data_IF_142991676151
#
_entry.id   IF_142991676151
#
_cell.length_a   1.000
_cell.length_b   1.000
_cell.length_c   1.000
_cell.angle_alpha   90.00
_cell.angle_beta   90.00
_cell.angle_gamma   90.00
#
_symmetry.space_group_name_H-M   'P 1'
#
loop_
_entity.id
_entity.type
_entity.pdbx_description
1 polymer ?
#
# COMPACT_ATOMS: atom_id res chain seq x y z
N UNK A 1 29.11 25.52 -16.52
CA UNK A 1 27.30 25.11 -16.74
C UNK A 1 27.11 25.58 -15.59
N UNK A 2 26.20 26.65 -15.75
CA UNK A 2 25.16 27.35 -15.18
C UNK A 2 23.90 26.78 -15.26
N UNK A 3 23.26 25.80 -14.33
CA UNK A 3 21.90 25.23 -13.70
C UNK A 3 20.70 26.32 -13.88
N UNK A 4 20.16 26.89 -14.56
CA UNK A 4 18.97 27.52 -14.80
C UNK A 4 17.39 26.96 -14.02
N UNK A 5 17.26 26.99 -12.49
CA UNK A 5 15.73 26.86 -12.40
C UNK A 5 14.65 27.71 -12.77
N UNK A 6 13.91 27.22 -13.11
CA UNK A 6 12.99 27.90 -14.01
C UNK A 6 11.61 27.21 -14.21
N UNK A 7 10.34 28.04 -13.81
CA UNK A 7 8.59 27.91 -14.25
C UNK A 7 8.65 27.77 -15.41
N UNK A 8 8.41 26.77 -16.74
CA UNK A 8 8.17 26.19 -17.99
C UNK A 8 6.37 26.50 -18.38
N UNK A 9 6.27 28.05 -19.16
CA UNK A 9 4.98 27.86 -19.79
C UNK A 9 5.25 27.64 -21.00
N UNK A 10 4.22 27.38 -21.55
CA UNK A 10 4.27 27.13 -23.13
C UNK A 10 3.82 28.47 -23.73
N UNK A 11 2.47 28.76 -23.76
CA UNK A 11 1.90 29.55 -24.97
C UNK A 11 1.80 31.26 -23.57
N UNK A 12 1.04 30.95 -22.59
CA UNK A 12 1.27 32.56 -21.97
C UNK A 12 1.26 32.57 -20.91
N UNK A 13 1.32 33.64 -20.30
CA UNK A 13 2.61 33.85 -19.25
C UNK A 13 1.40 34.91 -18.32
N UNK A 14 0.31 34.53 -17.43
CA UNK A 14 -0.87 35.12 -16.68
C UNK A 14 -0.46 35.70 -15.11
N UNK A 15 0.07 36.86 -15.09
CA UNK A 15 0.06 37.24 -13.69
C UNK A 15 -1.34 37.62 -12.61
N UNK A 16 -1.44 36.99 -11.55
CA UNK A 16 -3.12 37.39 -11.35
C UNK A 16 -2.62 37.52 -9.88
N UNK A 17 -3.51 38.64 -9.73
CA UNK A 17 -3.95 39.88 -8.80
C UNK A 17 -5.09 40.06 -8.12
N UNK A 18 -5.26 39.74 -7.11
CA UNK A 18 -6.52 39.70 -6.19
C UNK A 18 -6.72 40.81 -6.08
N UNK A 19 -8.35 41.60 -6.29
CA UNK A 19 -9.30 42.96 -6.16
C UNK A 19 -9.16 43.42 -5.02
N UNK A 20 -8.79 42.74 -3.74
CA UNK A 20 -8.65 42.99 -2.43
C UNK A 20 -6.95 43.88 -2.70
N UNK A 21 -6.14 43.60 -3.10
CA UNK A 21 -5.23 44.14 -3.64
C UNK A 21 -4.93 45.59 -4.12
N UNK A 22 -4.39 46.59 -3.65
CA UNK A 22 -4.00 48.01 -4.34
C UNK A 22 -3.19 47.81 -5.09
N UNK A 23 -3.42 47.98 -6.46
CA UNK A 23 -2.32 47.88 -7.64
C UNK A 23 -1.54 49.36 -7.74
N UNK A 24 -1.96 50.70 -7.65
CA UNK A 24 -0.71 51.54 -6.50
C UNK A 24 0.17 51.18 -6.31
N UNK A 25 -0.02 49.87 -4.99
CA UNK A 25 0.76 49.87 -3.85
C UNK A 25 1.97 48.84 -4.84
N UNK A 26 1.62 48.41 -5.84
CA UNK A 26 2.36 47.07 -6.27
C UNK A 26 2.99 47.17 -7.76
N UNK A 27 4.36 46.85 -7.60
CA UNK A 27 5.47 46.79 -8.53
C UNK A 27 5.98 45.60 -8.78
N UNK A 28 6.05 45.08 -10.14
CA UNK A 28 6.02 44.29 -10.73
C UNK A 28 8.04 44.83 -11.31
N UNK A 29 8.85 43.89 -10.93
CA UNK A 29 10.01 43.75 -11.39
C UNK A 29 10.24 42.64 -12.19
N UNK A 30 10.57 43.05 -13.37
CA UNK A 30 11.25 42.20 -14.66
C UNK A 30 12.68 42.09 -14.54
N UNK A 31 13.42 41.26 -14.92
CA UNK A 31 15.16 41.87 -14.84
C UNK A 31 15.73 42.89 -14.61
N UNK A 32 15.17 43.36 -13.25
CA UNK A 32 15.28 45.07 -13.11
C UNK A 32 15.02 46.15 -13.41
N UNK A 33 14.13 45.67 -14.45
CA UNK A 33 12.74 47.24 -14.97
C UNK A 33 11.74 46.98 -14.21
N UNK A 34 11.50 48.12 -13.31
CA UNK A 34 10.42 48.07 -13.14
C UNK A 34 9.08 48.81 -13.71
N UNK A 35 7.81 48.31 -13.32
CA UNK A 35 6.84 48.23 -13.88
C UNK A 35 5.35 48.63 -12.75
N UNK A 36 4.81 49.73 -12.37
CA UNK A 36 3.79 49.99 -11.71
C UNK A 36 2.52 49.40 -11.99
N UNK A 37 2.39 48.27 -11.38
CA UNK A 37 1.09 47.56 -11.66
C UNK A 37 -0.40 48.45 -12.36
N UNK A 38 -0.66 49.42 -11.54
CA UNK A 38 -1.76 50.31 -12.25
C UNK A 38 -1.61 50.98 -13.71
N UNK A 39 -0.61 50.65 -14.08
CA UNK A 39 -0.03 51.69 -15.13
C UNK A 39 -0.33 50.81 -16.64
N UNK A 40 -0.28 49.08 -16.22
CA UNK A 40 -0.25 48.50 -17.11
C UNK A 40 -1.74 47.90 -17.71
N UNK A 41 -1.78 47.49 -18.99
CA UNK A 41 -2.91 47.29 -19.52
C UNK A 41 -3.40 45.31 -18.75
N UNK A 42 -4.73 45.64 -18.11
CA UNK A 42 -5.21 44.58 -17.46
C UNK A 42 -6.75 43.84 -17.68
N UNK A 43 -6.78 42.57 -17.66
CA UNK A 43 -8.61 42.36 -17.99
C UNK A 43 -9.07 42.07 -16.41
N UNK A 44 -10.41 42.31 -16.10
CA UNK A 44 -10.82 42.12 -14.84
C UNK A 44 -11.52 40.71 -15.23
N UNK A 45 -11.32 39.54 -14.80
CA UNK A 45 -12.17 37.81 -14.73
C UNK A 45 -12.87 37.78 -13.66
N UNK A 46 -13.92 37.08 -13.73
CA UNK A 46 -15.13 36.72 -12.79
C UNK A 46 -14.51 36.07 -11.52
N UNK A 47 -13.05 35.68 -10.71
CA UNK A 47 -12.91 35.23 -9.63
C UNK A 47 -11.87 36.53 -8.84
N UNK A 48 -12.67 37.40 -9.29
CA UNK A 48 -12.47 38.62 -8.51
C UNK A 48 -10.87 39.06 -8.53
N UNK A 49 -10.25 39.14 -9.56
CA UNK A 49 -8.97 39.22 -9.64
C UNK A 49 -8.77 40.21 -10.84
N UNK A 50 -7.59 40.93 -10.93
CA UNK A 50 -6.91 41.51 -12.23
C UNK A 50 -6.06 40.29 -12.79
N UNK A 51 -6.13 40.47 -14.11
CA UNK A 51 -5.19 39.27 -15.13
C UNK A 51 -4.21 40.31 -15.79
N UNK A 52 -3.12 39.74 -15.66
CA UNK A 52 -1.69 40.88 -17.01
C UNK A 52 -1.42 39.71 -17.22
N UNK A 53 -1.32 39.75 -18.86
CA UNK A 53 -0.79 38.89 -19.80
C UNK A 53 0.78 39.09 -20.12
N UNK A 54 1.50 38.93 -19.34
CA UNK A 54 3.04 39.61 -19.30
C UNK A 54 3.50 39.23 -20.83
N UNK A 55 3.33 38.17 -21.24
CA UNK A 55 4.00 38.29 -23.04
C UNK A 55 3.14 39.12 -23.80
N UNK A 56 1.60 38.80 -23.53
CA UNK A 56 0.76 39.93 -24.52
C UNK A 56 1.51 42.02 -24.58
N UNK A 57 1.99 42.05 -23.29
CA UNK A 57 2.22 43.48 -22.96
C UNK A 57 3.35 43.16 -23.34
N UNK A 58 4.32 42.63 -24.01
CA UNK A 58 5.60 42.76 -24.42
C UNK A 58 6.35 42.11 -23.47
N UNK A 59 6.61 42.24 -22.23
CA UNK A 59 7.18 42.40 -20.92
C UNK A 59 8.10 41.33 -21.02
N UNK A 60 7.96 40.14 -21.81
CA UNK A 60 8.60 38.97 -21.50
C UNK A 60 8.69 38.13 -22.83
N UNK A 61 10.34 37.28 -23.40
CA UNK A 61 9.92 37.31 -24.71
C UNK A 61 9.92 35.81 -24.34
N UNK A 62 9.71 34.81 -25.78
CA UNK A 62 10.00 33.04 -25.93
C UNK A 62 11.29 33.27 -25.64
N UNK A 63 11.42 31.74 -25.48
CA UNK A 63 13.34 31.35 -24.65
C UNK A 63 14.06 32.09 -23.88
N UNK A 64 13.83 32.61 -23.56
CA UNK A 64 14.40 33.76 -22.30
C UNK A 64 13.97 33.21 -20.96
N UNK A 65 15.10 32.81 -20.30
CA UNK A 65 14.72 32.87 -18.21
C UNK A 65 14.75 34.27 -18.18
N UNK A 66 13.42 34.86 -17.56
CA UNK A 66 12.87 35.99 -16.86
C UNK A 66 13.24 36.28 -15.50
N UNK A 67 13.18 36.72 -14.45
CA UNK A 67 13.45 36.71 -13.29
C UNK A 67 11.89 38.00 -13.16
N UNK A 68 11.00 37.79 -12.60
CA UNK A 68 9.66 38.17 -11.90
C UNK A 68 9.71 38.50 -11.00
N UNK A 69 9.55 39.69 -10.06
CA UNK A 69 9.38 40.09 -8.65
C UNK A 69 7.98 40.97 -8.38
N UNK A 70 7.37 40.03 -7.48
CA UNK A 70 6.18 41.46 -6.70
C UNK A 70 6.76 41.85 -5.75
N UNK A 71 6.37 43.05 -5.65
CA UNK A 71 6.83 44.10 -4.77
C UNK A 71 5.29 44.76 -4.04
N UNK A 72 5.34 44.26 -3.00
CA UNK A 72 4.15 45.61 -2.00
C UNK A 72 5.18 46.95 -1.72
N UNK A 73 4.54 47.68 -1.68
CA UNK A 73 5.32 48.84 -0.69
C UNK A 73 4.43 49.21 0.15
N UNK A 74 3.04 48.36 0.63
CA UNK A 74 2.03 48.65 1.34
C UNK A 74 2.82 48.23 2.74
N UNK A 75 2.94 46.34 2.48
CA UNK A 75 3.51 45.46 2.93
C UNK A 75 5.16 45.29 3.67
N UNK A 76 5.97 46.55 2.90
CA UNK A 76 7.16 46.34 2.44
C UNK A 76 8.02 44.94 2.29
N UNK A 77 7.47 43.89 1.58
CA UNK A 77 8.24 43.05 1.35
C UNK A 77 7.61 42.11 -0.09
N UNK A 78 8.33 41.25 -0.41
CA UNK A 78 8.31 40.64 -1.63
C UNK A 78 7.35 39.77 -1.50
N UNK A 79 5.98 39.47 -2.76
CA UNK A 79 5.18 38.85 -2.69
C UNK A 79 5.46 37.55 -3.27
N UNK A 80 5.94 37.55 -4.74
CA UNK A 80 6.51 36.62 -5.51
C UNK A 80 7.27 36.94 -5.82
N UNK A 81 8.78 35.64 -6.26
CA UNK A 81 9.96 35.80 -6.76
C UNK A 81 9.90 34.57 -7.43
N UNK A 82 10.15 34.43 -9.04
CA UNK A 82 10.11 33.23 -9.66
C UNK A 82 11.03 33.40 -10.76
N UNK A 83 11.79 32.94 -11.14
CA UNK A 83 12.52 32.87 -12.49
C UNK A 83 11.13 31.77 -13.97
N UNK A 84 11.02 32.43 -14.41
CA UNK A 84 10.55 31.65 -15.75
C UNK A 84 10.83 31.46 -17.08
N UNK A 85 10.57 31.11 -17.82
CA UNK A 85 10.69 30.92 -19.32
C UNK A 85 9.54 30.08 -19.76
N UNK A 86 9.21 30.98 -21.61
CA UNK A 86 8.41 30.60 -22.39
C UNK A 86 9.06 29.70 -23.42
N UNK A 87 8.55 28.52 -23.47
CA UNK A 87 9.12 27.09 -24.67
C UNK A 87 7.57 26.66 -24.90
N UNK A 88 7.35 27.73 -26.46
CA UNK A 88 6.19 27.23 -27.11
C UNK A 88 6.10 25.98 -27.54
N UNK A 89 6.78 25.63 -28.29
CA UNK A 89 7.19 24.11 -28.64
C UNK A 89 7.45 23.09 -28.12
N UNK A 90 7.53 23.21 -26.36
CA UNK A 90 8.25 21.99 -25.47
C UNK A 90 6.29 21.77 -25.19
N UNK A 91 5.93 20.55 -24.71
CA UNK A 91 5.08 19.70 -24.18
C UNK A 91 5.98 18.63 -23.44
N UNK A 92 5.07 18.70 -22.04
CA UNK A 92 5.64 17.15 -21.31
C UNK A 92 4.53 17.09 -20.64
N UNK A 93 4.18 15.61 -20.62
CA UNK A 93 2.85 15.13 -20.52
C UNK A 93 3.51 14.02 -19.98
N UNK A 94 3.26 13.52 -18.65
CA UNK A 94 2.82 12.93 -17.49
C UNK A 94 2.13 11.75 -17.84
N UNK A 95 1.61 10.07 -18.28
CA UNK A 95 0.56 9.28 -18.32
C UNK A 95 -0.15 9.13 -17.10
N UNK A 96 0.09 9.96 -16.18
CA UNK A 96 -0.24 9.94 -14.61
C UNK A 96 -0.62 11.73 -13.81
N UNK A 97 -1.58 12.18 -13.35
CA UNK A 97 -1.14 12.83 -12.72
C UNK A 97 -0.43 13.15 -11.47
N UNK A 98 0.10 11.61 -10.77
CA UNK A 98 0.98 11.59 -9.87
C UNK A 98 1.34 10.08 -10.20
N UNK A 99 2.40 10.12 -9.24
CA UNK A 99 2.57 8.37 -9.17
C UNK A 99 2.70 7.92 -8.11
N UNK A 100 1.92 6.77 -7.63
CA UNK A 100 2.47 5.99 -6.00
C UNK A 100 2.05 4.27 -6.88
N UNK A 101 3.21 3.67 -5.86
CA UNK A 101 2.88 2.61 -5.82
C UNK A 101 3.80 1.55 -7.10
N UNK A 102 2.58 1.04 -8.01
CA UNK A 102 2.87 0.14 -9.21
C UNK A 102 2.85 0.78 -10.35
N UNK A 103 2.36 2.04 -10.22
CA UNK A 103 2.03 2.56 -11.92
C UNK A 103 3.08 2.37 -12.26
N UNK A 104 2.15 2.78 -13.89
CA UNK A 104 3.50 2.66 -15.15
C UNK A 104 3.71 4.04 -15.24
N UNK A 105 5.57 4.37 -15.18
CA UNK A 105 5.80 5.50 -15.16
C UNK A 105 6.53 5.86 -16.56
N UNK A 106 5.72 6.78 -17.17
CA UNK A 106 6.05 7.64 -18.26
C UNK A 106 5.84 8.40 -18.65
N UNK A 107 6.53 9.60 -19.04
CA UNK A 107 6.83 11.26 -19.72
C UNK A 107 7.13 11.14 -21.10
N UNK A 108 6.29 11.47 -21.85
CA UNK A 108 6.05 12.39 -22.92
C UNK A 108 6.60 13.68 -23.52
N UNK A 109 7.87 13.29 -23.92
CA UNK A 109 8.34 15.03 -24.27
C UNK A 109 8.58 15.33 -26.03
N UNK A 110 7.78 16.60 -25.95
CA UNK A 110 7.57 16.98 -27.65
C UNK A 110 8.13 18.14 -27.97
N UNK A 111 9.04 18.30 -28.63
CA UNK A 111 10.07 19.71 -28.43
C UNK A 111 9.92 19.89 -30.20
N UNK A 112 8.85 20.60 -30.70
CA UNK A 112 8.84 20.93 -32.06
C UNK A 112 8.43 19.40 -32.94
N UNK A 113 9.03 18.56 -33.74
CA UNK A 113 8.92 17.56 -34.43
C UNK A 113 9.57 16.39 -33.85
N UNK A 114 10.21 16.39 -33.13
CA UNK A 114 10.74 15.41 -31.81
C UNK A 114 9.62 14.65 -30.95
N UNK A 115 9.46 13.75 -30.65
CA UNK A 115 8.94 12.99 -29.81
C UNK A 115 9.46 11.88 -28.75
N UNK A 116 10.12 12.42 -27.86
CA UNK A 116 10.54 11.17 -26.84
C UNK A 116 9.60 10.56 -25.70
N UNK A 117 10.29 9.61 -25.55
CA UNK A 117 8.96 9.00 -24.14
C UNK A 117 10.40 8.29 -23.87
N UNK A 118 9.95 8.62 -21.95
CA UNK A 118 11.12 8.17 -21.00
C UNK A 118 10.47 7.46 -19.98
N UNK A 119 11.12 6.42 -19.65
CA UNK A 119 10.55 5.75 -18.38
C UNK A 119 11.45 5.83 -17.23
N UNK A 120 11.20 5.63 -15.86
CA UNK A 120 12.24 5.52 -14.82
C UNK A 120 11.54 4.70 -14.04
N UNK A 121 12.64 4.40 -12.47
CA UNK A 121 12.16 3.94 -11.60
C UNK A 121 11.91 4.69 -10.72
N UNK A 122 11.31 3.54 -9.50
CA UNK A 122 10.08 4.36 -8.37
C UNK A 122 11.17 5.64 -7.85
N UNK A 123 12.69 4.50 -7.63
CA UNK A 123 13.48 5.67 -6.72
C UNK A 123 13.66 6.70 -7.38
N UNK A 124 13.58 7.25 -8.50
CA UNK A 124 14.41 8.33 -9.63
C UNK A 124 13.68 9.47 -8.93
N UNK A 125 13.69 10.66 -8.65
CA UNK A 125 13.08 11.85 -8.18
C UNK A 125 12.50 12.55 -9.85
N UNK A 126 13.75 12.11 -10.56
CA UNK A 126 13.58 13.50 -11.57
C UNK A 126 14.15 12.92 -13.09
N UNK A 127 13.43 12.98 -14.44
CA UNK A 127 13.94 12.77 -15.44
C UNK A 127 14.60 13.34 -16.40
N UNK A 128 15.67 12.93 -17.09
CA UNK A 128 16.63 13.89 -17.69
C UNK A 128 16.66 13.41 -19.50
N UNK A 129 16.65 14.32 -20.04
CA UNK A 129 15.86 14.13 -21.25
C UNK A 129 17.26 15.43 -21.65
N UNK A 130 17.36 15.19 -23.10
CA UNK A 130 18.77 16.40 -24.13
C UNK A 130 18.02 16.99 -24.32
N UNK A 131 17.92 17.86 -24.05
CA UNK A 131 17.39 19.89 -24.61
C UNK A 131 18.22 20.32 -25.54
N UNK A 132 18.41 20.79 -26.63
CA UNK A 132 19.45 21.57 -27.67
C UNK A 132 20.07 21.22 -26.95
N UNK A 133 21.15 22.28 -26.44
CA UNK A 133 22.82 21.82 -26.10
C UNK A 133 22.69 21.74 -24.74
N UNK A 134 21.96 21.38 -24.37
CA UNK A 134 21.48 20.70 -22.82
C UNK A 134 20.95 19.87 -22.04
N UNK A 135 20.79 19.88 -20.96
CA UNK A 135 19.75 18.58 -20.37
C UNK A 135 18.52 19.02 -19.87
N UNK A 136 17.07 18.99 -20.29
CA UNK A 136 15.52 18.92 -19.39
C UNK A 136 15.84 18.30 -18.16
N UNK A 137 15.97 18.75 -17.14
CA UNK A 137 15.41 18.06 -15.42
C UNK A 137 14.42 18.26 -15.27
N UNK A 138 13.38 16.75 -15.34
CA UNK A 138 12.05 17.14 -14.71
C UNK A 138 11.71 16.34 -13.16
N UNK A 139 11.46 17.20 -12.75
CA UNK A 139 10.60 16.64 -11.63
C UNK A 139 9.85 16.10 -11.36
N UNK A 140 9.66 14.63 -11.11
CA UNK A 140 8.55 13.73 -10.91
C UNK A 140 7.58 13.60 -10.42
N UNK A 141 6.61 13.96 -9.98
CA UNK A 141 5.36 14.45 -9.34
C UNK A 141 4.57 13.28 -8.85
N UNK A 142 5.86 12.75 -7.52
CA UNK A 142 5.14 11.35 -6.62
C UNK A 142 4.18 12.12 -5.37
N UNK A 143 3.23 11.21 -5.23
CA UNK A 143 2.56 11.24 -4.08
C UNK A 143 3.09 10.00 -3.12
N UNK A 144 3.82 10.43 -1.74
CA UNK A 144 4.61 10.50 -1.07
C UNK A 144 4.17 10.64 0.28
N UNK A 145 4.50 9.41 1.39
CA UNK A 145 4.53 9.97 2.93
C UNK A 145 5.32 9.25 3.54
N UNK A 146 5.13 9.61 4.88
CA UNK A 146 6.66 9.41 5.84
C UNK A 146 5.70 9.71 7.31
N UNK A 147 6.47 8.64 7.97
CA UNK A 147 5.96 8.98 9.24
C UNK A 147 7.56 9.27 10.12
N UNK A 148 7.29 10.67 11.33
CA UNK A 148 8.11 11.51 11.64
C UNK A 148 9.13 11.59 10.26
N UNK A 149 10.44 11.89 10.82
CA UNK A 149 11.43 12.16 9.96
C UNK A 149 12.39 10.91 9.33
N UNK A 150 11.04 10.17 8.98
CA UNK A 150 11.96 9.08 7.81
C UNK A 150 11.56 9.26 6.71
N UNK A 151 12.92 8.46 5.82
CA UNK A 151 12.48 8.52 4.54
C UNK A 151 11.43 8.52 3.76
N UNK A 152 10.58 9.38 2.70
CA UNK A 152 9.80 9.50 1.94
C UNK A 152 9.00 7.98 1.38
N UNK A 153 8.57 7.66 1.55
CA UNK A 153 7.76 6.50 0.49
C UNK A 153 6.80 7.08 -0.51
N UNK A 154 7.05 6.16 -1.43
CA UNK A 154 6.66 6.34 -2.93
C UNK A 154 5.03 5.25 -3.38
N UNK A 155 5.51 4.26 -2.05
CA UNK A 155 4.64 3.08 -2.35
C UNK A 155 4.10 2.24 -1.21
N UNK A 156 2.79 1.64 -0.96
CA UNK A 156 2.49 0.57 -0.01
C UNK A 156 3.51 0.03 0.62
N UNK A 157 3.14 -0.38 2.21
CA UNK A 157 4.11 -1.99 2.72
C UNK A 157 3.36 -2.93 2.32
N UNK A 158 3.52 -3.91 1.37
CA UNK A 158 3.05 -5.00 1.07
C UNK A 158 3.51 -6.28 1.98
N UNK A 159 3.08 -6.17 3.33
CA UNK A 159 3.61 -7.28 4.50
C UNK A 159 2.32 -6.56 5.71
N UNK A 160 2.12 -7.50 6.56
CA UNK A 160 1.45 -7.08 7.99
C UNK A 160 2.52 -6.91 8.98
N UNK A 161 2.54 -5.99 9.54
CA UNK A 161 3.93 -5.26 10.42
C UNK A 161 3.11 -5.40 12.16
N UNK A 162 3.79 -6.19 12.53
CA UNK A 162 3.85 -5.71 14.21
C UNK A 162 4.28 -4.91 14.48
N UNK A 163 3.05 -3.58 15.36
CA UNK A 163 3.03 -2.16 15.78
C UNK A 163 4.36 -1.83 16.56
N UNK A 164 4.36 -2.41 17.18
CA UNK A 164 5.72 -1.78 18.27
C UNK A 164 7.17 -1.73 17.56
N UNK A 165 7.15 -2.77 16.44
CA UNK A 165 8.34 -2.51 15.60
C UNK A 165 8.60 -1.66 14.55
N UNK A 166 7.28 -0.63 14.38
CA UNK A 166 7.29 0.07 13.28
C UNK A 166 6.99 1.59 13.57
N UNK A 167 5.97 1.26 14.58
CA UNK A 167 5.15 3.02 14.73
C UNK A 167 5.34 2.80 16.95
N UNK A 168 5.30 4.31 17.14
CA UNK A 168 5.20 4.51 18.37
C UNK A 168 3.82 5.20 18.77
N UNK A 169 3.58 5.57 19.77
CA UNK A 169 2.39 6.24 20.29
C UNK A 169 2.01 7.70 19.55
N UNK A 170 3.60 8.28 20.11
CA UNK A 170 3.71 9.75 19.28
C UNK A 170 3.86 10.10 17.99
N UNK A 171 3.83 8.93 17.12
CA UNK A 171 4.27 9.24 15.71
C UNK A 171 3.29 9.75 14.79
N UNK A 172 3.53 10.55 14.19
CA UNK A 172 3.14 11.50 13.09
C UNK A 172 3.70 11.07 11.52
N UNK A 173 1.80 10.96 10.79
CA UNK A 173 2.36 10.58 9.72
C UNK A 173 2.23 11.96 8.12
N UNK A 174 2.99 12.16 7.69
CA UNK A 174 2.80 13.44 7.18
C UNK A 174 3.19 12.89 5.42
N UNK A 175 1.66 13.07 4.48
CA UNK A 175 1.43 12.76 3.36
C UNK A 175 2.16 13.92 2.38
N UNK A 176 3.03 14.23 1.73
CA UNK A 176 3.27 14.86 0.37
C UNK A 176 2.54 15.23 -0.84
N UNK A 177 1.80 15.60 -1.23
CA UNK A 177 0.31 15.54 -2.28
C UNK A 177 1.14 16.67 -3.50
N UNK A 178 1.53 15.76 -4.56
CA UNK A 178 1.93 17.22 -5.49
C UNK A 178 1.00 17.99 -5.93
N UNK A 179 -0.21 17.64 -6.07
CA UNK A 179 -1.83 18.74 -6.08
C UNK A 179 -2.69 19.27 -5.04
N UNK A 180 -1.97 20.26 -4.87
CA UNK A 180 -2.46 21.21 -3.57
C UNK A 180 -3.92 21.34 -3.30
N UNK A 181 -4.09 21.62 -4.27
CA UNK A 181 -5.81 21.63 -4.82
C UNK A 181 -7.15 20.46 -4.32
N UNK A 182 -6.09 19.37 -4.08
CA UNK A 182 -7.07 18.27 -3.54
C UNK A 182 -6.91 17.88 -1.94
N UNK A 183 -7.75 18.01 -1.49
CA UNK A 183 -7.73 18.11 0.14
C UNK A 183 -7.90 16.11 0.59
N UNK A 184 -6.40 15.73 0.56
CA UNK A 184 -6.40 14.44 1.34
C UNK A 184 -7.01 13.93 2.48
N UNK A 185 -7.34 12.88 2.80
CA UNK A 185 -8.21 12.62 4.09
C UNK A 185 -7.06 11.10 4.20
N UNK A 186 -7.17 10.97 5.38
CA UNK A 186 -6.26 9.79 6.34
C UNK A 186 -7.23 9.07 6.99
N UNK A 187 -7.38 7.54 6.69
CA UNK A 187 -7.97 6.90 7.29
C UNK A 187 -7.72 5.49 7.81
N UNK A 188 -8.31 4.92 8.58
CA UNK A 188 -7.54 3.57 9.50
C UNK A 188 -8.76 2.83 9.60
N UNK A 189 -9.09 1.60 8.89
CA UNK A 189 -9.79 0.23 8.93
C UNK A 189 -9.46 -0.61 9.55
N UNK A 190 -10.30 -0.47 11.03
CA UNK A 190 -10.19 -1.39 12.15
C UNK A 190 -11.63 -2.50 12.00
N UNK A 191 -11.13 -3.68 12.22
CA UNK A 191 -12.36 -4.57 11.76
C UNK A 191 -13.25 -4.48 11.03
N UNK A 192 -12.77 -3.76 9.80
CA UNK A 192 -14.27 -3.29 8.92
C UNK A 192 -14.43 -1.65 8.81
N UNK A 193 -14.41 -1.35 10.11
CA UNK A 193 -14.72 0.22 10.23
C UNK A 193 -14.08 1.19 9.77
N UNK A 194 -14.47 2.13 9.04
CA UNK A 194 -13.08 3.17 8.69
C UNK A 194 -13.68 4.53 9.33
N UNK A 195 -12.47 4.47 10.28
CA UNK A 195 -12.50 5.87 10.87
C UNK A 195 -11.81 6.83 10.24
N UNK A 196 -11.79 8.05 10.27
CA UNK A 196 -11.09 9.42 10.12
C UNK A 196 -10.45 9.78 10.96
N UNK A 197 -8.68 10.02 10.48
CA UNK A 197 -7.59 10.89 11.51
C UNK A 197 -7.83 12.47 10.93
N UNK A 198 -8.38 12.75 11.94
CA UNK A 198 -7.54 14.25 11.28
C UNK A 198 -6.67 14.76 11.32
N UNK A 199 -6.10 16.27 11.07
CA UNK A 199 -4.62 16.94 10.90
C UNK A 199 -4.89 17.47 12.41
N UNK A 200 -3.63 17.78 13.08
CA UNK A 200 -3.38 18.21 14.32
C UNK A 200 -2.89 19.92 13.50
N UNK A 201 -2.92 20.63 14.71
CA UNK A 201 -2.19 22.24 14.34
C UNK A 201 -1.20 22.45 13.36
N UNK A 202 -0.13 21.32 13.34
CA UNK A 202 0.79 21.24 12.74
C UNK A 202 0.32 20.67 10.80
N UNK A 203 -0.72 20.12 11.02
CA UNK A 203 -1.00 19.63 9.75
C UNK A 203 -0.55 17.95 9.18
N UNK A 204 0.05 17.43 10.17
CA UNK A 204 0.12 16.04 10.29
C UNK A 204 -0.68 15.25 11.27
N UNK A 205 -1.35 14.14 10.71
CA UNK A 205 -1.78 12.68 11.19
C UNK A 205 -1.16 12.40 12.80
N UNK A 206 -2.17 11.99 13.61
CA UNK A 206 -1.65 11.81 15.00
C UNK A 206 -1.78 10.21 14.79
N UNK A 207 -0.79 9.21 13.86
CA UNK A 207 -1.30 8.01 13.20
C UNK A 207 -0.90 7.09 14.59
N UNK A 208 0.00 7.20 14.97
CA UNK A 208 0.74 6.83 16.78
C UNK A 208 -0.72 6.30 17.31
N UNK A 209 -0.83 7.24 17.65
CA UNK A 209 -2.17 7.33 18.94
C UNK A 209 -3.44 6.72 18.15
N UNK A 210 -3.82 6.91 16.99
CA UNK A 210 -4.85 6.28 16.30
C UNK A 210 -4.88 4.40 16.54
N UNK A 211 -3.31 4.01 15.81
CA UNK A 211 -3.01 2.54 16.39
C UNK A 211 -2.85 2.11 17.98
N UNK A 212 -2.74 2.91 18.91
CA UNK A 212 -2.55 2.58 20.16
C UNK A 212 -3.83 2.72 20.75
N UNK A 213 -4.76 3.46 20.59
CA UNK A 213 -6.01 3.62 20.93
C UNK A 213 -6.54 2.22 20.69
N UNK A 214 -6.19 1.54 19.45
CA UNK A 214 -6.91 0.18 19.03
C UNK A 214 -5.96 -1.19 19.33
N UNK A 215 -5.54 -0.92 20.76
CA UNK A 215 -4.73 -2.07 21.22
C UNK A 215 -5.52 -3.36 21.01
N UNK A 216 -5.03 -4.28 20.75
CA UNK A 216 -5.55 -5.98 21.02
C UNK A 216 -6.33 -6.50 19.70
N UNK A 217 -6.03 -5.78 18.44
CA UNK A 217 -6.53 -5.84 16.81
C UNK A 217 -5.57 -6.40 16.27
N UNK A 218 -6.34 -7.24 15.15
CA UNK A 218 -5.09 -8.26 13.92
C UNK A 218 -5.15 -7.33 13.00
N UNK A 219 -6.23 -6.74 12.49
CA UNK A 219 -6.46 -5.82 11.67
C UNK A 219 -6.87 -4.42 11.48
N UNK A 220 -5.44 -3.69 11.32
CA UNK A 220 -5.67 -2.25 11.00
C UNK A 220 -4.60 -1.78 9.79
N UNK A 221 -5.38 -1.49 8.65
CA UNK A 221 -5.59 -1.05 7.17
C UNK A 221 -5.42 0.46 7.70
N UNK A 222 -4.33 1.04 7.26
CA UNK A 222 -4.26 2.96 7.19
C UNK A 222 -4.10 2.69 5.57
N UNK A 223 -4.80 3.80 4.84
CA UNK A 223 -5.08 4.26 3.77
C UNK A 223 -5.23 5.99 3.87
N UNK A 224 -5.00 6.37 2.74
CA UNK A 224 -5.13 7.90 2.59
C UNK A 224 -6.59 7.54 1.11
N UNK A 225 -7.16 8.83 0.99
CA UNK A 225 -8.55 8.75 -0.11
C UNK A 225 -8.11 10.22 -0.85
N UNK A 226 -8.11 10.05 -1.70
CA UNK A 226 -8.40 11.70 -2.45
C UNK A 226 -10.03 11.41 -3.07
N UNK A 227 -10.24 12.61 -3.63
CA UNK A 227 -12.03 12.64 -4.50
C UNK A 227 -12.32 11.32 -4.73
N UNK A 228 -11.15 10.45 -5.80
CA UNK A 228 -11.60 10.02 -6.45
C UNK A 228 -11.14 8.38 -5.99
N UNK A 229 -10.21 8.00 -5.24
CA UNK A 229 -9.18 7.28 -5.22
C UNK A 229 -8.90 6.96 -3.91
N UNK A 230 -8.61 5.60 -3.26
CA UNK A 230 -7.77 5.42 -1.54
C UNK A 230 -6.36 4.68 -2.14
N UNK A 231 -5.88 4.64 -1.44
CA UNK A 231 -4.48 4.30 -1.37
C UNK A 231 -4.25 3.49 -0.32
N UNK A 232 -3.65 2.48 -0.27
CA UNK A 232 -3.47 1.75 1.06
C UNK A 232 -2.06 1.74 1.20
N UNK A 233 -1.27 2.20 2.82
CA UNK A 233 -0.32 2.73 2.96
C UNK A 233 0.44 1.52 3.59
N UNK A 234 -0.12 1.20 4.36
CA UNK A 234 0.32 -0.16 5.47
C UNK A 234 -0.84 -1.38 6.35
N UNK A 235 -0.52 -2.44 6.34
CA UNK A 235 -1.35 -3.10 6.89
C UNK A 235 -0.48 -3.53 8.71
N UNK A 236 -1.27 -3.09 9.61
CA UNK A 236 -0.85 -3.12 11.43
C UNK A 236 -1.50 -3.96 11.51
N UNK A 237 -0.86 -4.99 12.74
CA UNK A 237 -1.03 -5.39 13.93
C UNK A 237 -1.20 -5.18 15.37
N UNK A 238 -2.08 -5.11 16.04
CA UNK A 238 -1.94 -4.57 17.76
C UNK A 238 -1.85 -5.98 18.66
N UNK A 239 -1.99 -7.19 17.81
CA UNK A 239 -2.66 -8.40 18.48
C UNK A 239 -1.62 -9.50 17.58
N UNK A 240 -1.04 -10.52 18.68
CA UNK A 240 0.16 -11.46 18.14
C UNK A 240 -1.18 -12.48 17.45
N UNK A 241 -0.76 -12.98 16.37
CA UNK A 241 -1.40 -13.76 15.49
C UNK A 241 -0.10 -14.79 14.49
N UNK A 242 -0.78 -15.44 14.38
CA UNK A 242 -0.65 -16.55 12.68
C UNK A 242 -1.05 -15.92 12.01
N UNK A 243 -1.16 -15.57 10.48
CA UNK A 243 -1.61 -15.73 9.72
C UNK A 243 -1.46 -16.66 8.38
N UNK A 244 -0.90 -17.70 8.73
CA UNK A 244 -0.65 -18.50 8.08
C UNK A 244 -0.48 -20.02 8.59
N UNK A 245 -0.44 -21.09 8.35
CA UNK A 245 -0.14 -22.37 9.57
C UNK A 245 1.67 -22.43 9.30
N UNK A 246 2.14 -22.48 10.85
CA UNK A 246 3.75 -22.25 11.69
C UNK A 246 4.27 -23.57 11.72
N UNK A 247 3.47 -24.98 10.95
CA UNK A 247 3.89 -26.20 10.84
C UNK A 247 3.76 -26.32 9.56
N UNK A 248 4.84 -27.22 9.07
CA UNK A 248 4.79 -27.82 7.74
C UNK A 248 5.34 -29.54 7.46
N UNK A 249 5.19 -29.95 6.74
CA UNK A 249 5.64 -31.06 6.59
C UNK A 249 6.15 -31.77 4.92
N UNK A 250 7.14 -31.91 4.99
CA UNK A 250 8.08 -32.04 3.66
C UNK A 250 9.57 -32.75 4.16
N UNK A 251 9.53 -33.66 3.00
CA UNK A 251 10.88 -34.98 3.06
C UNK A 251 10.67 -35.60 4.50
N UNK A 252 9.83 -36.38 4.34
CA UNK A 252 9.37 -37.08 5.96
C UNK A 252 9.36 -36.13 7.70
N UNK A 253 9.51 -34.76 7.32
CA UNK A 253 10.15 -34.22 8.51
C UNK A 253 9.10 -33.17 8.51
N UNK A 254 9.21 -32.70 9.86
CA UNK A 254 8.00 -31.56 10.37
C UNK A 254 9.04 -29.94 10.58
N UNK A 255 8.78 -29.11 10.21
CA UNK A 255 9.36 -27.53 10.47
C UNK A 255 8.44 -26.60 11.20
N UNK A 256 8.74 -26.10 12.09
CA UNK A 256 8.49 -25.15 12.95
C UNK A 256 8.99 -23.53 11.69
N UNK A 257 7.70 -22.69 10.92
CA UNK A 257 7.91 -21.77 10.36
C UNK A 257 7.37 -20.28 11.08
N UNK A 258 8.55 -19.80 11.60
CA UNK A 258 7.84 -19.11 11.76
C UNK A 258 8.13 -17.27 11.41
N UNK A 259 8.88 -17.19 10.86
CA UNK A 259 9.33 -15.89 9.86
C UNK A 259 8.27 -14.91 9.35
N UNK A 260 7.82 -16.08 8.47
CA UNK A 260 6.67 -15.41 7.59
C UNK A 260 5.25 -15.62 8.07
N UNK A 261 5.02 -16.69 9.06
CA UNK A 261 3.61 -16.72 9.05
C UNK A 261 3.42 -16.15 10.42
N UNK A 262 4.12 -15.90 11.58
CA UNK A 262 3.40 -14.96 12.88
C UNK A 262 3.83 -13.51 12.45
N UNK A 263 2.68 -13.07 13.08
CA UNK A 263 3.29 -11.29 13.65
C UNK A 263 2.89 -10.76 14.92
N UNK A 264 4.13 -10.87 15.33
CA UNK A 264 4.42 -10.33 16.62
C UNK A 264 5.73 -10.02 17.33
N UNK A 265 5.41 -9.94 18.87
CA UNK A 265 6.81 -9.46 19.42
C UNK A 265 7.80 -10.89 19.39
N UNK A 266 9.13 -10.24 18.79
CA UNK A 266 9.84 -11.70 18.00
C UNK A 266 11.04 -12.20 19.44
N UNK A 267 10.36 -11.91 20.41
CA UNK A 267 11.18 -12.17 21.78
C UNK A 267 10.32 -13.33 22.81
N UNK A 268 8.83 -14.15 22.13
CA UNK A 268 7.94 -14.67 22.16
C UNK A 268 8.67 -15.75 22.48
N UNK A 269 7.89 -16.34 23.49
CA UNK A 269 7.92 -18.05 23.33
C UNK A 269 6.91 -18.77 23.44
N UNK A 270 6.55 -19.74 22.76
CA UNK A 270 5.19 -20.34 22.34
C UNK A 270 5.92 -21.70 22.76
N UNK A 271 4.15 -22.62 23.49
CA UNK A 271 4.20 -23.42 23.62
C UNK A 271 3.41 -24.37 22.23
N UNK A 272 3.66 -25.32 21.67
CA UNK A 272 3.63 -26.25 20.42
C UNK A 272 3.19 -27.36 21.16
N UNK A 273 1.54 -28.00 20.59
CA UNK A 273 1.20 -29.21 20.68
C UNK A 273 0.89 -29.19 19.40
N UNK A 274 1.35 -30.83 19.19
CA UNK A 274 0.89 -31.29 17.41
C UNK A 274 0.58 -32.92 18.17
N UNK A 275 -0.58 -33.20 17.78
CA UNK A 275 -1.03 -34.29 18.57
C UNK A 275 -1.27 -34.83 19.64
N UNK A 276 -1.11 -33.56 20.40
CA UNK A 276 -1.07 -34.37 22.06
C UNK A 276 0.07 -34.08 22.45
N UNK A 277 0.30 -34.20 23.81
CA UNK A 277 1.65 -34.70 24.75
C UNK A 277 2.43 -36.31 23.96
N UNK A 278 1.49 -37.06 23.78
CA UNK A 278 2.09 -38.25 23.45
C UNK A 278 3.01 -38.22 21.65
N UNK A 279 2.63 -37.31 21.01
CA UNK A 279 3.54 -36.72 19.89
C UNK A 279 4.64 -35.83 19.66
N UNK A 280 4.07 -34.58 19.88
CA UNK A 280 4.67 -33.92 20.53
C UNK A 280 4.00 -32.42 21.20
N UNK A 281 4.93 -31.79 22.40
CA UNK A 281 4.85 -30.92 23.28
C UNK A 281 5.52 -30.44 23.91
N UNK A 282 6.02 -28.85 23.47
CA UNK A 282 7.39 -28.18 23.52
C UNK A 282 7.02 -26.79 23.54
N UNK A 283 8.40 -25.96 24.53
CA UNK A 283 8.14 -24.99 24.06
C UNK A 283 8.94 -24.41 23.00
N UNK A 284 8.75 -23.77 22.02
CA UNK A 284 9.61 -23.15 21.01
C UNK A 284 9.97 -21.51 20.98
N UNK A 285 10.93 -21.07 20.54
CA UNK A 285 11.17 -20.15 19.95
C UNK A 285 10.69 -19.11 18.44
N UNK A 286 10.88 -18.17 18.24
CA UNK A 286 10.46 -17.20 17.44
C UNK A 286 12.03 -17.63 16.21
N UNK A 287 12.07 -18.49 16.18
CA UNK A 287 13.49 -18.87 14.72
C UNK A 287 12.57 -20.41 13.91
N UNK A 288 12.89 -20.54 12.52
CA UNK A 288 12.47 -21.27 11.88
C UNK A 288 13.72 -22.77 12.37
N UNK A 289 13.08 -23.96 12.56
CA UNK A 289 13.94 -24.88 12.66
C UNK A 289 12.58 -26.29 12.34
N UNK A 290 13.61 -27.22 12.49
CA UNK A 290 13.47 -28.76 11.99
C UNK A 290 12.75 -29.12 14.02
N UNK A 291 11.64 -29.93 14.00
CA UNK A 291 11.33 -30.12 15.26
C UNK A 291 10.50 -31.66 15.46
N UNK A 292 10.50 -32.54 14.09
CA UNK A 292 10.47 -33.90 14.29
C UNK A 292 10.66 -34.40 13.01
N UNK A 293 11.12 -35.56 13.24
CA UNK A 293 11.38 -36.13 12.21
C UNK A 293 10.95 -38.02 11.85
N UNK A 294 10.63 -38.92 11.01
CA UNK A 294 9.72 -40.18 10.98
C UNK A 294 8.54 -40.17 11.87
N UNK A 295 7.43 -38.77 11.92
CA UNK A 295 6.07 -38.90 12.72
C UNK A 295 5.58 -39.96 11.73
N UNK A 296 4.50 -40.65 12.32
CA UNK A 296 3.41 -41.55 11.28
C UNK A 296 2.73 -40.67 10.21
N UNK A 297 2.42 -41.05 9.47
CA UNK A 297 1.20 -40.94 8.48
C UNK A 297 -0.26 -41.01 9.30
N UNK A 298 -0.50 -39.33 9.77
CA UNK A 298 -1.42 -38.92 10.23
C UNK A 298 -2.24 -37.13 9.77
N UNK A 299 -3.56 -37.17 10.16
CA UNK A 299 -3.80 -35.13 10.07
C UNK A 299 -3.68 -35.31 11.89
N UNK A 300 -2.82 -34.32 12.02
CA UNK A 300 -2.39 -33.97 13.82
C UNK A 300 -3.24 -33.04 13.89
N UNK A 301 -3.73 -32.78 14.92
CA UNK A 301 -4.26 -31.49 15.74
C UNK A 301 -3.05 -30.29 15.72
N UNK A 302 -2.85 -29.39 15.24
CA UNK A 302 -1.93 -28.65 16.04
C UNK A 302 -2.73 -27.33 16.57
N UNK A 303 -1.82 -26.97 17.81
CA UNK A 303 -2.51 -25.84 18.88
C UNK A 303 -0.84 -25.12 19.09
N UNK A 304 -1.28 -23.80 18.71
CA UNK A 304 0.21 -22.76 19.42
C UNK A 304 -0.76 -22.02 20.23
N UNK A 305 0.24 -22.00 21.90
CA UNK A 305 -0.11 -21.11 22.66
C UNK A 305 1.31 -20.00 23.46
N UNK A 306 0.52 -18.42 23.15
CA UNK A 306 1.53 -17.56 23.79
C UNK A 306 1.38 -17.91 25.65
N UNK A 307 2.43 -17.29 26.51
CA UNK A 307 2.88 -17.18 27.64
C UNK A 307 1.98 -15.60 28.08
N UNK A 308 0.75 -15.37 28.92
CA UNK A 308 0.21 -14.57 29.18
C UNK A 308 1.13 -13.84 29.46
N UNK A 309 0.97 -12.20 29.41
CA UNK A 309 2.52 -11.53 29.58
C UNK A 309 1.68 -10.29 30.94
N UNK A 310 0.50 -11.02 31.52
CA UNK A 310 -0.15 -10.50 32.79
C UNK A 310 0.47 -10.17 34.29
N UNK A 311 1.47 -9.44 34.06
CA UNK A 311 2.56 -9.56 35.78
C UNK A 311 1.21 -9.47 36.84
N UNK A 312 0.32 -9.30 37.00
CA UNK A 312 -0.92 -9.54 38.04
C UNK A 312 -1.47 -11.01 38.13
N UNK A 313 -1.65 -11.72 37.16
CA UNK A 313 -1.62 -13.07 36.99
C UNK A 313 -1.27 -14.11 38.20
N UNK A 314 -1.69 -14.86 38.98
CA UNK A 314 -1.47 -16.10 40.13
C UNK A 314 -0.66 -16.96 39.80
N UNK A 315 -0.90 -17.33 37.92
CA UNK A 315 -0.87 -18.63 37.66
C UNK A 315 -0.26 -18.51 35.76
N UNK A 316 0.84 -19.48 35.79
CA UNK A 316 1.22 -19.16 34.31
C UNK A 316 -0.34 -19.34 32.80
N UNK A 317 -0.41 -18.62 32.93
CA UNK A 317 -1.86 -18.57 31.62
C UNK A 317 -1.01 -18.43 30.36
N UNK A 318 -1.19 -20.08 29.60
CA UNK A 318 -1.51 -19.90 28.20
C UNK A 318 -2.53 -19.25 27.11
N UNK A 319 -2.53 -18.10 26.21
CA UNK A 319 -3.61 -18.38 24.99
C UNK A 319 -3.06 -18.86 23.70
N UNK A 320 -4.60 -19.54 23.48
CA UNK A 320 -4.38 -19.94 22.79
C UNK A 320 -4.23 -19.19 21.11
N UNK A 321 -3.50 -18.65 20.43
CA UNK A 321 -2.97 -17.88 19.20
C UNK A 321 -3.40 -18.37 17.75
N UNK A 322 -3.24 -19.51 17.65
CA UNK A 322 -3.56 -20.68 16.34
C UNK A 322 -3.75 -22.17 16.88
N UNK A 323 -4.67 -22.54 15.81
CA UNK A 323 -5.72 -23.65 15.93
C UNK A 323 -5.88 -24.34 14.64
N UNK A 324 -4.58 -25.37 14.27
CA UNK A 324 -5.31 -26.32 12.78
C UNK A 324 -4.77 -27.40 12.80
N UNK A 325 -4.32 -28.00 11.48
CA UNK A 325 -4.12 -29.23 11.11
C UNK A 325 -2.75 -29.28 10.44
N UNK A 326 -2.37 -30.65 10.95
CA UNK A 326 -1.15 -30.98 10.11
C UNK A 326 -1.43 -32.23 9.31
N UNK A 327 -1.09 -32.20 8.06
CA UNK A 327 -1.38 -33.36 7.47
C UNK A 327 0.25 -34.17 6.92
N UNK A 328 0.50 -35.30 7.53
CA UNK A 328 1.55 -36.02 7.26
C UNK A 328 0.96 -37.03 6.63
N UNK A 329 2.11 -36.93 5.23
CA UNK A 329 1.65 -38.10 4.21
C UNK A 329 0.79 -37.65 3.27
N UNK A 330 0.44 -38.59 2.27
CA UNK A 330 0.34 -38.45 0.65
C UNK A 330 -1.09 -37.94 1.20
N UNK A 331 -1.93 -36.90 0.90
CA UNK A 331 -3.05 -36.14 1.30
C UNK A 331 -4.58 -37.42 0.23
N UNK A 332 -3.75 -38.19 -0.35
CA UNK A 332 -5.00 -39.17 -1.11
C UNK A 332 -5.67 -40.39 -0.08
N UNK A 333 -4.22 -40.55 0.99
CA UNK A 333 -4.56 -41.72 1.96
C UNK A 333 -5.52 -41.45 3.01
N UNK A 334 -5.49 -40.22 2.69
CA UNK A 334 -6.24 -39.66 3.93
C UNK A 334 -7.67 -38.95 3.90
N UNK A 335 -8.09 -39.10 2.15
CA UNK A 335 -9.12 -38.41 1.77
C UNK A 335 -10.55 -39.00 2.67
N UNK A 336 -10.57 -40.27 3.04
CA UNK A 336 -11.85 -41.27 3.38
C UNK A 336 -12.07 -41.13 4.97
N UNK A 337 -10.53 -40.39 5.41
CA UNK A 337 -10.36 -40.97 6.69
C UNK A 337 -11.53 -39.89 7.94
N UNK A 338 -11.81 -40.63 8.68
CA UNK A 338 -12.86 -40.14 9.79
C UNK A 338 -14.18 -39.51 8.83
N UNK A 339 -14.63 -40.00 7.87
CA UNK A 339 -15.47 -39.82 6.95
C UNK A 339 -16.74 -40.85 6.50
N UNK A 340 -17.97 -40.15 6.45
CA UNK A 340 -19.28 -41.10 6.09
C UNK A 340 -20.05 -41.05 4.95
N UNK A 341 -19.59 -42.09 3.61
CA UNK A 341 -20.33 -41.71 2.42
C UNK A 341 -21.73 -42.24 2.52
N UNK A 342 -22.79 -41.21 2.68
CA UNK A 342 -24.48 -41.36 2.64
C UNK A 342 -24.43 -41.90 0.85
N UNK A 343 -25.00 -42.98 0.70
CA UNK A 343 -25.57 -43.47 -0.08
C UNK A 343 -27.54 -43.09 -0.76
N UNK A 344 -27.22 -41.42 -1.53
CA UNK A 344 -28.64 -41.10 -1.55
C UNK A 344 -28.71 -41.94 -3.10
N UNK A 345 -28.61 -42.34 -3.63
CA UNK A 345 -28.71 -43.36 -5.01
C UNK A 345 -28.18 -43.67 -5.68
N UNK A 346 -27.89 -45.50 -5.81
CA UNK A 346 -27.61 -46.00 -6.59
C UNK A 346 -27.93 -46.07 -8.34
N UNK A 347 -27.36 -46.36 -9.07
CA UNK A 347 -27.02 -46.68 -10.33
C UNK A 347 -26.17 -48.22 -10.64
N UNK A 348 -27.50 -48.85 -11.06
CA UNK A 348 -26.89 -50.46 -11.45
C UNK A 348 -27.17 -50.79 -13.00
N UNK A 349 -26.02 -51.60 -13.20
CA UNK A 349 -25.85 -52.00 -14.50
C UNK A 349 -26.87 -53.00 -15.09
N UNK A 350 -28.02 -53.88 -14.29
CA UNK A 350 -28.72 -54.26 -14.71
C UNK A 350 -30.32 -53.75 -14.93
N UNK A 351 -30.02 -52.34 -15.30
CA UNK A 351 -31.27 -51.21 -15.44
C UNK A 351 -31.30 -50.63 -16.91
N UNK A 352 -30.60 -51.90 -18.07
CA UNK A 352 -30.29 -51.22 -19.09
C UNK A 352 -31.92 -50.78 -19.84
N UNK A 353 -32.88 -51.07 -19.44
CA UNK A 353 -34.36 -50.42 -20.17
C UNK A 353 -34.73 -49.66 -19.29
N UNK A 354 -34.48 -48.46 -18.61
CA UNK A 354 -35.01 -47.54 -17.65
C UNK A 354 -34.03 -46.11 -17.76
N UNK A 355 -34.68 -45.32 -18.55
CA UNK A 355 -34.65 -43.97 -18.30
C UNK A 355 -34.98 -43.68 -17.16
N UNK A 356 -33.55 -43.64 -16.24
CA UNK A 356 -33.76 -42.84 -14.46
C UNK A 356 -33.34 -44.15 -13.60
N UNK A 357 -32.51 -44.82 -14.24
CA UNK A 357 -31.81 -46.15 -13.40
C UNK A 357 -31.50 -45.52 -12.25
N UNK A 358 -31.77 -45.12 -11.37
CA UNK A 358 -31.02 -44.26 -10.29
C UNK A 358 -32.00 -44.41 -8.90
N UNK A 359 -31.54 -45.97 -7.97
CA UNK A 359 -32.57 -46.02 -7.23
C UNK A 359 -32.22 -45.67 -5.67
N UNK A 360 -33.33 -44.95 -5.42
CA UNK A 360 -33.25 -44.31 -3.54
C UNK A 360 -33.45 -45.42 -3.02
N UNK A 361 -32.25 -45.84 -1.56
CA UNK A 361 -32.08 -47.13 -1.49
C UNK A 361 -33.71 -46.50 0.04
N UNK A 362 -34.50 -47.49 0.28
CA UNK A 362 -35.14 -47.14 1.22
C UNK A 362 -34.90 -47.26 2.81
N UNK A 363 -33.27 -47.26 3.08
CA UNK A 363 -32.89 -47.26 4.98
C UNK A 363 -31.35 -46.30 4.37
N UNK A 364 -30.94 -45.88 5.22
CA UNK A 364 -29.65 -44.89 5.43
C UNK A 364 -28.74 -45.75 5.06
N UNK A 365 -28.25 -45.93 3.97
CA UNK A 365 -26.92 -46.77 3.94
C UNK A 365 -25.52 -46.00 4.09
N UNK A 366 -24.89 -46.02 5.37
CA UNK A 366 -23.56 -45.48 5.14
C UNK A 366 -22.44 -46.58 4.72
N UNK A 367 -21.52 -46.07 4.25
CA UNK A 367 -19.69 -46.64 4.26
C UNK A 367 -19.31 -46.20 4.96
N UNK A 368 -18.21 -46.28 5.85
CA UNK A 368 -17.66 -46.47 6.74
C UNK A 368 -16.11 -46.65 6.51
N UNK A 369 -15.32 -46.47 7.29
CA UNK A 369 -13.82 -46.54 7.49
C UNK A 369 -13.04 -46.66 6.59
N UNK A 370 -13.36 -46.38 4.60
CA UNK A 370 -12.85 -46.46 3.61
C UNK A 370 -11.62 -46.49 3.47
N UNK A 371 -10.45 -47.03 3.26
CA UNK A 371 -9.32 -47.10 2.84
C UNK A 371 -8.46 -47.01 1.65
N UNK A 372 -8.00 -45.72 1.24
CA UNK A 372 -7.15 -45.85 -0.18
C UNK A 372 -5.86 -47.11 -0.07
N UNK A 373 -6.46 -47.65 -1.04
CA UNK A 373 -5.79 -48.55 -1.84
C UNK A 373 -4.78 -47.99 -2.98
N UNK A 374 -2.98 -48.42 -3.16
CA UNK A 374 -2.43 -47.34 -4.15
C UNK A 374 -2.73 -48.38 -5.22
N UNK A 375 -2.87 -47.25 -6.71
CA UNK A 375 -3.03 -48.73 -8.24
C UNK A 375 -2.06 -48.59 -8.45
N UNK A 376 -1.91 -50.12 -8.58
CA UNK A 376 -1.03 -50.74 -9.79
C UNK A 376 -2.03 -50.89 -10.61
N UNK A 377 -1.63 -50.53 -12.15
CA UNK A 377 -2.09 -51.09 -13.23
C UNK A 377 -3.46 -49.68 -13.32
N UNK A 378 -4.02 -48.89 -13.51
CA UNK A 378 -4.74 -47.88 -13.77
C UNK A 378 -6.08 -47.60 -13.26
N UNK A 379 -6.70 -49.02 -12.35
CA UNK A 379 -7.61 -49.33 -11.53
C UNK A 379 -7.67 -48.60 -10.26
N UNK A 380 -8.69 -48.00 -9.80
CA UNK A 380 -8.99 -47.66 -8.36
C UNK A 380 -9.66 -48.48 -7.82
N UNK A 381 -8.84 -49.50 -7.30
CA UNK A 381 -9.75 -50.53 -6.33
C UNK A 381 -10.02 -49.49 -4.77
N UNK A 382 -10.96 -49.94 -4.07
CA UNK A 382 -11.51 -49.59 -2.55
C UNK A 382 -12.01 -50.86 -2.22
N UNK A 383 -11.39 -51.53 -1.12
CA UNK A 383 -11.72 -52.19 -0.14
C UNK A 383 -12.91 -51.36 1.23
N UNK A 384 -13.74 -52.66 1.23
CA UNK A 384 -14.81 -51.66 2.08
C UNK A 384 -15.39 -52.19 3.51
#
# INVERSE_FOLDING_TARGET
LEDFFCIVYKNAVKLMIPECFNLKALELIIDNKHYKLNELDYERIELNCYQFGLKILGLISDCYPTKITLFSFEKEKILLEETIIVLPNLDIEFNHPFYFGDLERKVTIKNNNNIEQLSWNIQDDEVISPFEDGFLVIKVLYLRWRINDNDWRKESINKKIWYKNFIQNGDLLEIDNPKEEKEIKLFVKIDGQKIEIQKNQSGKFEIGRSIYTNEGKKDICVHFSNTRENFELFNISTKEHFIENPVSFYNGKVYWNIENTFVGDKDNNFLLDIGGKNIFRDKIDCKNKEILSNIKEDIYKVTVKIKNKNIFAKEEKWDSIYEGRLMVGKPEKFRFKNKYIRIERINTAFSMDINGSWITPSKNYVIRDLEYLEVQEGEQIYDY
#
